data_IF_915445192865
#
_entry.id   IF_915445192865
#
_cell.length_a   1.000
_cell.length_b   1.000
_cell.length_c   1.000
_cell.angle_alpha   90.00
_cell.angle_beta   90.00
_cell.angle_gamma   90.00
#
_symmetry.space_group_name_H-M   'P 1'
#
loop_
_entity.id
_entity.type
_entity.pdbx_description
1 polymer ?
#
# COMPACT_ATOMS: atom_id res chain seq x y z
N UNK A 1 -29.94 -13.18 2.73
CA UNK A 1 -28.90 -12.39 2.99
C UNK A 1 -27.67 -12.41 3.68
N UNK A 2 -27.00 -13.62 4.23
CA UNK A 2 -26.13 -14.00 4.62
C UNK A 2 -24.94 -13.63 4.56
N UNK A 3 -24.68 -12.68 3.52
CA UNK A 3 -23.07 -12.51 3.26
C UNK A 3 -22.74 -10.60 3.05
N UNK A 4 -23.74 -9.94 3.83
CA UNK A 4 -23.89 -8.69 3.90
C UNK A 4 -22.68 -8.12 5.10
N UNK A 5 -21.77 -6.79 4.57
CA UNK A 5 -20.88 -6.73 5.40
C UNK A 5 -21.55 -6.38 7.31
N UNK A 6 -22.67 -5.88 6.82
CA UNK A 6 -23.70 -5.62 8.58
C UNK A 6 -23.80 -7.19 8.94
N UNK A 7 -24.20 -8.31 8.53
CA UNK A 7 -24.17 -9.42 8.97
C UNK A 7 -22.34 -10.16 9.34
N UNK A 8 -21.60 -9.80 8.55
CA UNK A 8 -20.25 -10.05 8.80
C UNK A 8 -19.79 -9.20 10.30
N UNK A 9 -19.94 -8.16 10.29
CA UNK A 9 -19.84 -7.55 11.68
C UNK A 9 -20.62 -7.84 12.92
N UNK A 10 -21.79 -8.36 12.71
CA UNK A 10 -22.66 -8.53 13.79
C UNK A 10 -22.43 -9.96 14.14
N UNK A 11 -21.96 -10.86 13.71
CA UNK A 11 -21.25 -12.41 13.72
C UNK A 11 -19.80 -11.85 14.59
N UNK A 12 -19.30 -11.02 14.43
CA UNK A 12 -17.71 -10.90 14.72
C UNK A 12 -18.14 -9.98 16.20
N UNK A 13 -19.09 -9.58 16.40
CA UNK A 13 -19.33 -8.77 17.83
C UNK A 13 -19.62 -10.18 18.76
N UNK A 14 -20.63 -11.29 18.68
CA UNK A 14 -20.84 -11.94 18.80
C UNK A 14 -19.84 -13.00 19.33
N UNK A 15 -18.94 -12.75 18.44
CA UNK A 15 -17.96 -14.03 18.75
C UNK A 15 -16.93 -12.96 19.63
N UNK A 16 -17.26 -12.47 20.41
CA UNK A 16 -16.63 -10.99 20.64
C UNK A 16 -14.99 -10.52 20.23
N UNK A 17 -14.72 -10.44 19.15
CA UNK A 17 -13.87 -10.27 18.20
C UNK A 17 -14.53 -8.92 17.84
N UNK A 18 -13.27 -7.48 18.30
CA UNK A 18 -13.17 -6.00 18.52
C UNK A 18 -12.83 -5.93 16.90
N UNK A 19 -13.24 -5.46 16.23
CA UNK A 19 -13.06 -5.21 15.27
C UNK A 19 -13.87 -4.06 14.49
N UNK A 20 -12.57 -2.79 14.04
CA UNK A 20 -13.30 -1.43 13.15
C UNK A 20 -14.07 -1.71 12.65
N UNK A 21 -15.25 -0.56 12.04
CA UNK A 21 -16.03 -1.09 11.07
C UNK A 21 -15.39 -0.07 9.83
N UNK A 22 -15.26 -0.87 8.89
CA UNK A 22 -14.80 -0.71 7.52
C UNK A 22 -16.14 -0.08 6.67
N UNK A 23 -16.41 1.09 5.88
CA UNK A 23 -17.41 1.22 4.75
C UNK A 23 -16.45 0.76 3.70
N UNK A 24 -17.41 0.51 2.34
CA UNK A 24 -16.84 -0.16 1.03
C UNK A 24 -15.66 1.52 0.26
N UNK A 25 -16.21 2.40 0.76
CA UNK A 25 -14.92 3.35 0.41
C UNK A 25 -13.63 3.05 1.46
N UNK A 26 -13.20 2.67 2.48
CA UNK A 26 -12.64 2.49 3.17
C UNK A 26 -12.03 1.04 2.64
N UNK A 27 -12.39 0.30 2.39
CA UNK A 27 -11.97 -0.52 1.56
C UNK A 27 -11.34 -0.41 0.16
N UNK A 28 -11.97 0.81 -0.60
CA UNK A 28 -11.33 1.04 -1.93
C UNK A 28 -9.80 1.90 -1.62
N UNK A 29 -9.96 3.07 -0.39
CA UNK A 29 -8.54 3.75 0.42
C UNK A 29 -7.48 2.36 0.50
N UNK A 30 -7.83 1.13 1.04
CA UNK A 30 -6.69 0.13 1.27
C UNK A 30 -6.56 -0.52 0.30
N UNK A 31 -7.49 -0.68 -1.00
CA UNK A 31 -6.64 -1.34 -1.88
C UNK A 31 -6.21 -0.25 -2.80
N UNK A 32 -6.19 0.74 -2.77
CA UNK A 32 -5.02 1.96 -3.63
C UNK A 32 -3.81 1.81 -2.76
N UNK A 33 -3.82 1.97 -1.70
CA UNK A 33 -2.31 2.44 -0.81
C UNK A 33 -1.75 0.66 -1.09
N UNK A 34 -2.43 -0.52 -1.55
CA UNK A 34 -1.70 -1.81 -1.46
C UNK A 34 -0.98 -1.38 -2.41
N UNK A 35 -1.54 -1.37 -3.68
CA UNK A 35 -1.12 -0.70 -5.21
C UNK A 35 0.12 -0.34 -5.14
N UNK A 36 -0.38 0.98 -4.45
CA UNK A 36 0.98 2.36 -4.04
C UNK A 36 2.03 1.42 -3.70
N UNK A 37 2.01 1.11 -2.59
CA UNK A 37 3.35 0.23 -1.65
C UNK A 37 3.83 -1.13 -2.60
N UNK A 38 2.71 -1.63 -3.31
CA UNK A 38 3.66 -2.30 -4.29
C UNK A 38 4.44 -1.93 -5.66
N UNK A 39 4.68 -1.08 -5.70
CA UNK A 39 5.22 0.02 -6.45
C UNK A 39 4.58 0.21 -8.03
N UNK A 40 3.17 -0.14 -8.26
CA UNK A 40 2.58 0.08 -9.13
C UNK A 40 2.67 1.29 -9.80
N UNK A 41 2.09 2.08 -10.97
CA UNK A 41 2.16 3.25 -11.56
C UNK A 41 1.42 4.14 -11.09
N UNK A 42 1.41 5.22 -10.42
CA UNK A 42 0.11 6.13 -10.75
C UNK A 42 -0.54 6.23 -11.37
N UNK A 43 -0.39 6.01 -12.84
CA UNK A 43 -1.41 5.75 -14.09
C UNK A 43 -2.45 4.97 -13.93
N UNK A 44 -1.80 3.39 -13.77
CA UNK A 44 -2.48 2.22 -13.51
C UNK A 44 -3.31 2.58 -12.54
N UNK A 45 -3.27 3.00 -11.36
CA UNK A 45 -4.10 2.80 -10.02
C UNK A 45 -5.13 4.06 -10.72
N UNK A 46 -4.92 4.68 -10.90
CA UNK A 46 -5.82 5.65 -11.74
C UNK A 46 -6.66 5.64 -12.45
N UNK A 47 -6.58 4.65 -13.20
CA UNK A 47 -7.12 4.05 -14.50
C UNK A 47 -8.10 2.72 -13.47
N UNK A 48 -7.30 1.91 -12.96
CA UNK A 48 -7.92 1.03 -12.24
C UNK A 48 -9.59 1.59 -11.22
N UNK A 49 -8.93 2.40 -10.81
CA UNK A 49 -9.91 3.16 -9.34
C UNK A 49 -11.08 4.68 -10.19
N UNK A 50 -10.89 4.51 -11.92
CA UNK A 50 -11.92 5.65 -12.66
C UNK A 50 -10.88 6.79 -11.85
N UNK A 51 -10.00 7.23 -11.70
CA UNK A 51 -10.01 8.33 -11.22
C UNK A 51 -8.54 9.00 -12.12
N UNK A 52 -8.55 10.60 -11.51
CA UNK A 52 -7.41 11.26 -12.47
C UNK A 52 -6.08 11.31 -11.47
N UNK A 53 -4.57 10.89 -12.51
CA UNK A 53 -3.50 10.86 -11.31
C UNK A 53 -3.41 11.86 -10.33
N UNK A 54 -3.34 13.36 -10.75
CA UNK A 54 -3.30 14.19 -9.83
C UNK A 54 -4.41 13.69 -8.35
N UNK A 55 -5.65 13.48 -8.52
CA UNK A 55 -6.50 13.07 -7.48
C UNK A 55 -5.56 11.60 -6.95
N UNK A 56 -4.77 10.83 -7.13
CA UNK A 56 -4.26 9.78 -6.57
C UNK A 56 -3.42 10.30 -6.04
N UNK A 57 -2.27 11.13 -6.16
CA UNK A 57 -0.97 11.77 -5.84
C UNK A 57 -1.86 12.84 -4.96
N UNK A 58 -2.98 13.95 -4.70
CA UNK A 58 -3.82 14.45 -3.89
C UNK A 58 -3.67 13.71 -2.75
N UNK A 59 -4.67 12.59 -2.65
CA UNK A 59 -5.22 11.37 -1.92
C UNK A 59 -4.14 10.39 -1.08
N UNK A 60 -3.41 10.10 -1.75
CA UNK A 60 -2.41 8.82 -1.50
C UNK A 60 -0.66 9.03 -1.38
N UNK A 61 -0.86 10.68 -1.74
CA UNK A 61 0.97 10.85 -1.46
C UNK A 61 2.03 11.11 -0.19
N UNK A 62 1.38 10.45 0.86
CA UNK A 62 1.75 10.15 1.98
C UNK A 62 2.62 8.43 1.29
N UNK A 63 1.48 7.63 1.34
CA UNK A 63 2.47 6.65 0.59
C UNK A 63 3.40 6.52 -0.61
N UNK A 64 3.83 7.20 -1.24
CA UNK A 64 4.39 7.27 -1.90
C UNK A 64 5.54 8.12 -1.31
N UNK A 65 5.72 8.83 -0.44
CA UNK A 65 6.87 9.17 0.61
C UNK A 65 7.38 8.17 1.50
N UNK A 66 6.70 7.00 1.51
CA UNK A 66 7.40 6.21 2.68
C UNK A 66 8.08 4.94 0.77
N UNK A 67 8.02 5.09 -0.12
CA UNK A 67 8.43 4.29 -1.28
C UNK A 67 9.71 4.88 -1.29
N UNK A 68 9.52 6.30 -1.81
CA UNK A 68 10.81 7.53 -1.81
C UNK A 68 11.78 7.06 -0.57
N UNK A 69 11.42 6.78 0.44
CA UNK A 69 12.38 6.47 1.52
C UNK A 69 12.76 4.73 1.40
N UNK A 70 11.79 4.05 0.87
CA UNK A 70 12.46 2.75 1.01
C UNK A 70 13.43 2.68 -0.28
N UNK A 71 13.06 3.46 -1.36
CA UNK A 71 14.19 3.65 -2.68
C UNK A 71 15.67 4.13 -2.34
N UNK A 72 15.51 5.25 -0.96
CA UNK A 72 16.74 5.90 -0.56
C UNK A 72 17.84 4.10 0.06
N UNK A 73 16.57 3.62 0.69
CA UNK A 73 17.22 2.56 1.34
C UNK A 73 17.86 1.20 0.30
N UNK A 74 17.03 1.16 -0.49
CA UNK A 74 17.54 0.06 -1.53
C UNK A 74 18.77 0.30 -2.24
N UNK A 75 19.04 2.21 -2.62
CA UNK A 75 19.83 2.31 -3.46
C UNK A 75 21.15 2.02 -2.49
N UNK A 76 21.11 2.94 -1.42
CA UNK A 76 22.22 2.98 -0.56
C UNK A 76 22.40 0.72 0.08
N UNK A 77 21.80 0.00 0.02
CA UNK A 77 22.09 -1.70 0.37
C UNK A 77 22.84 -2.20 -1.32
N UNK A 78 22.75 -1.33 -2.37
CA UNK A 78 23.16 -1.97 -3.02
C UNK A 78 24.25 -0.94 -3.79
N UNK A 79 24.41 0.10 -3.31
CA UNK A 79 26.14 0.72 -3.12
C UNK A 79 27.14 -0.45 -2.26
N UNK A 80 26.66 -0.36 -0.79
CA UNK A 80 27.15 -1.09 0.11
C UNK A 80 27.34 -2.65 -0.16
N UNK A 81 25.96 -3.57 -0.32
CA UNK A 81 26.69 -5.01 -0.96
C UNK A 81 27.44 -5.02 -1.97
N UNK A 82 27.73 -4.14 -3.25
CA UNK A 82 28.19 -3.89 -4.39
C UNK A 82 30.11 -3.65 -4.07
N UNK A 83 30.13 -2.98 -3.16
CA UNK A 83 31.62 -2.61 -2.03
C UNK A 83 32.09 -3.44 -1.60
N UNK A 84 31.43 -4.48 -1.06
CA UNK A 84 32.21 -5.80 -0.44
C UNK A 84 32.69 -6.75 -1.03
N UNK A 85 32.15 -6.55 -2.53
CA UNK A 85 32.68 -7.89 -3.40
C UNK A 85 34.15 -7.31 -4.08
N UNK A 86 34.54 -5.89 -3.81
CA UNK A 86 36.29 -5.76 -4.40
C UNK A 86 37.03 -5.14 -3.46
N UNK A 87 36.73 -5.59 -2.33
CA UNK A 87 37.97 -5.55 -1.06
C UNK A 87 38.78 -6.25 -0.72
N UNK A 88 39.23 -7.20 -1.83
CA UNK A 88 39.45 -8.70 -1.55
C UNK A 88 40.31 -9.27 -2.95
N UNK A 89 41.18 -8.06 -3.19
CA UNK A 89 42.31 -8.75 -4.34
C UNK A 89 43.38 -7.47 -4.17
N UNK A 90 44.16 -7.50 -3.70
CA UNK A 90 45.54 -7.23 -3.43
C UNK A 90 46.24 -6.92 -2.19
#
# INVERSE_FOLDING_TARGET
MKHTLQYTYKKMKVEKISITRISPHGFRHTHATVLINNGVPPKTIADRLGNTVEMVYKVYGHSYKELENRAVVIFTETLTGAVGASAGAE
#
